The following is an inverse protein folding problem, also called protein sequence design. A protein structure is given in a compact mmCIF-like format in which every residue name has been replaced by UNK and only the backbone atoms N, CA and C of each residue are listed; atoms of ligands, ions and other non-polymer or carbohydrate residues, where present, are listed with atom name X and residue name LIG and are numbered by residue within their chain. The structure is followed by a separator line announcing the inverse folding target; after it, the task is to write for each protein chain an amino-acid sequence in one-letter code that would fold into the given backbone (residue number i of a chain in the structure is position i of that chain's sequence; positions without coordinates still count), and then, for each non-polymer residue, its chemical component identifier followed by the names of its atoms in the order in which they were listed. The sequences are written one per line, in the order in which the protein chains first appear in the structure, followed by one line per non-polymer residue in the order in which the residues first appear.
data_IF_656300444990
#
_entry.id   IF_656300444990
#
_cell.length_a   1.000
_cell.length_b   1.000
_cell.length_c   1.000
_cell.angle_alpha   90.00
_cell.angle_beta   90.00
_cell.angle_gamma   90.00
#
_symmetry.space_group_name_H-M   'P 1'
#
loop_
_entity.id
_entity.type
_entity.pdbx_description
1 polymer ?
#
# COMPACT_ATOMS: atom_id res chain seq x y z
N UNK A 1 10.04 12.14 -10.33
CA UNK A 1 9.50 12.83 -11.35
C UNK A 1 8.00 12.60 -12.07
N UNK A 2 6.95 13.91 -11.78
CA UNK A 2 5.69 13.59 -11.75
C UNK A 2 5.08 13.49 -12.76
N UNK A 3 4.55 12.08 -12.91
CA UNK A 3 3.48 12.08 -13.64
C UNK A 3 1.89 12.33 -13.13
N UNK A 4 1.48 13.63 -13.14
CA UNK A 4 0.45 14.02 -12.93
C UNK A 4 0.00 14.02 -14.20
N UNK A 5 -1.13 13.54 -14.16
CA UNK A 5 -2.42 13.16 -15.26
C UNK A 5 -3.65 13.64 -14.78
N UNK A 6 -3.95 15.00 -14.45
CA UNK A 6 -4.51 15.63 -14.39
C UNK A 6 -5.56 15.40 -15.82
N UNK A 7 -6.65 14.88 -15.52
CA UNK A 7 -7.80 14.67 -16.81
C UNK A 7 -9.10 15.29 -16.13
N UNK A 8 -8.96 16.48 -15.39
CA UNK A 8 -10.20 17.22 -15.33
C UNK A 8 -11.27 17.46 -16.31
N UNK A 9 -12.25 16.57 -17.08
CA UNK A 9 -12.47 17.53 -18.09
C UNK A 9 -13.53 18.15 -17.98
N UNK A 10 -13.53 19.29 -18.02
CA UNK A 10 -14.57 20.41 -18.24
C UNK A 10 -15.01 20.35 -19.56
N UNK A 11 -16.56 20.15 -19.46
CA UNK A 11 -17.07 20.16 -20.53
C UNK A 11 -18.02 21.67 -20.47
N UNK A 12 -17.59 22.71 -21.12
CA UNK A 12 -18.68 24.06 -21.12
C UNK A 12 -19.87 23.69 -22.44
N UNK A 13 -20.57 23.56 -21.67
CA UNK A 13 -21.97 23.88 -22.88
C UNK A 13 -23.04 25.01 -22.45
N UNK A 14 -22.83 26.48 -22.71
CA UNK A 14 -23.24 27.20 -22.73
C UNK A 14 -24.65 27.23 -23.05
N UNK A 15 -25.69 27.68 -21.82
CA UNK A 15 -27.01 28.33 -22.54
C UNK A 15 -27.72 29.56 -21.31
N UNK A 16 -28.09 30.18 -21.82
CA UNK A 16 -28.41 31.47 -21.40
C UNK A 16 -29.59 30.98 -20.32
N UNK A 17 -29.26 31.80 -18.74
CA UNK A 17 -29.98 32.57 -18.21
C UNK A 17 -30.61 31.96 -16.66
N UNK A 18 -30.61 33.04 -15.62
CA UNK A 18 -31.37 32.98 -14.79
C UNK A 18 -29.96 32.42 -12.99
N UNK A 19 -30.05 34.03 -12.92
CA UNK A 19 -29.30 34.18 -11.12
C UNK A 19 -30.32 33.36 -10.35
N UNK A 20 -29.39 32.76 -9.65
CA UNK A 20 -30.11 32.31 -8.14
C UNK A 20 -29.15 32.03 -7.20
N UNK A 21 -28.70 32.65 -5.82
CA UNK A 21 -28.01 32.19 -4.65
C UNK A 21 -28.75 31.27 -3.92
N UNK A 22 -27.91 30.47 -3.70
CA UNK A 22 -28.08 29.78 -2.21
C UNK A 22 -26.68 29.14 -1.51
N UNK A 23 -26.88 28.79 -0.48
CA UNK A 23 -25.25 28.50 0.43
C UNK A 23 -25.46 27.31 0.88
N UNK A 24 -24.69 26.61 1.43
CA UNK A 24 -24.63 25.60 2.43
C UNK A 24 -25.63 24.35 2.27
N UNK A 25 -25.24 23.10 2.52
CA UNK A 25 -24.27 22.63 3.41
C UNK A 25 -23.28 21.07 2.71
N UNK A 26 -21.62 20.80 3.09
CA UNK A 26 -21.41 19.66 2.83
C UNK A 26 -22.05 18.71 4.03
N UNK A 27 -22.52 17.49 3.34
CA UNK A 27 -22.71 16.16 3.58
C UNK A 27 -21.29 15.25 3.20
N UNK A 28 -20.57 15.70 3.47
CA UNK A 28 -19.20 14.35 3.13
C UNK A 28 -19.34 13.41 4.32
N UNK A 29 -20.32 12.47 4.50
CA UNK A 29 -20.65 11.49 5.17
C UNK A 29 -20.74 10.59 4.33
N UNK A 30 -19.29 10.12 4.29
CA UNK A 30 -19.01 9.12 3.32
C UNK A 30 -17.65 8.70 3.98
N UNK A 31 -17.01 8.57 5.10
CA UNK A 31 -15.89 8.00 5.06
C UNK A 31 -16.36 6.76 6.15
N UNK A 32 -16.56 5.82 5.75
CA UNK A 32 -17.16 3.94 6.03
C UNK A 32 -15.68 3.76 6.29
N UNK A 33 -14.85 4.15 7.55
CA UNK A 33 -13.62 3.78 7.54
C UNK A 33 -13.86 1.92 7.87
N UNK A 34 -13.81 0.74 7.46
CA UNK A 34 -14.06 -0.18 8.28
C UNK A 34 -12.67 -0.66 8.61
N UNK A 35 -12.78 -0.11 9.77
CA UNK A 35 -12.01 -0.50 10.79
C UNK A 35 -12.45 -1.68 11.33
N UNK A 36 -11.74 -3.03 11.48
CA UNK A 36 -12.32 -4.12 12.44
C UNK A 36 -11.62 -3.86 13.69
N UNK A 37 -12.00 -3.42 14.74
CA UNK A 37 -11.70 -3.46 15.89
C UNK A 37 -11.80 -4.58 16.92
N UNK A 38 -10.65 -5.35 16.34
CA UNK A 38 -10.46 -7.02 17.44
C UNK A 38 -10.05 -6.61 18.92
N UNK A 39 -10.86 -7.80 19.53
CA UNK A 39 -10.95 -7.54 21.12
C UNK A 39 -9.92 -8.49 21.11
N UNK A 40 -8.29 -8.15 21.80
CA UNK A 40 -7.73 -9.06 22.07
C UNK A 40 -7.78 -9.33 23.18
N UNK A 41 -8.20 -10.89 23.30
CA UNK A 41 -8.51 -11.44 24.04
C UNK A 41 -6.95 -11.39 25.61
N UNK A 42 -6.74 -10.40 25.57
CA UNK A 42 -5.86 -9.79 27.19
C UNK A 42 -4.17 -10.62 27.40
N UNK A 43 -4.06 -11.78 26.21
CA UNK A 43 -2.83 -12.24 26.55
C UNK A 43 -1.42 -11.74 25.82
N UNK A 44 -1.21 -10.92 24.90
CA UNK A 44 -0.39 -10.92 24.02
C UNK A 44 -0.23 -9.72 23.30
N UNK A 45 0.48 -9.07 22.48
CA UNK A 45 0.50 -8.14 21.38
C UNK A 45 -0.47 -8.91 20.22
N UNK A 46 -1.30 -7.90 19.73
CA UNK A 46 -2.17 -8.29 18.61
C UNK A 46 -1.74 -7.53 17.67
N UNK A 47 -2.70 -7.25 16.48
CA UNK A 47 -2.66 -6.54 15.13
C UNK A 47 -4.23 -6.43 14.79
N UNK A 48 -4.60 -5.32 14.50
CA UNK A 48 -5.73 -4.44 13.96
C UNK A 48 -5.07 -4.10 12.43
N UNK A 49 -5.59 -4.40 11.25
CA UNK A 49 -5.09 -3.71 9.78
C UNK A 49 -6.33 -3.05 9.28
N UNK A 50 -5.93 -1.71 8.64
CA UNK A 50 -6.70 -1.06 7.88
C UNK A 50 -6.03 -0.83 6.32
N UNK A 51 -6.65 -1.00 5.27
CA UNK A 51 -5.94 -0.29 4.18
C UNK A 51 -7.18 0.92 3.49
N UNK A 52 -6.40 1.82 2.87
CA UNK A 52 -6.93 2.69 2.36
C UNK A 52 -7.96 2.07 1.31
N UNK A 53 -8.83 2.61 0.91
CA UNK A 53 -9.97 2.41 0.12
C UNK A 53 -9.30 1.53 -1.08
N UNK A 54 -9.96 0.29 -1.66
CA UNK A 54 -9.89 -0.33 -2.46
C UNK A 54 -9.95 0.19 -4.08
N UNK A 55 -8.56 0.64 -4.41
CA UNK A 55 -8.51 1.57 -6.33
C UNK A 55 -9.08 0.27 -6.97
N UNK A 56 -10.54 0.75 -7.99
CA UNK A 56 -10.76 0.00 -8.83
C UNK A 56 -9.56 -0.16 -10.14
N UNK A 57 -8.74 -1.41 -9.73
CA UNK A 57 -7.94 -1.64 -10.33
C UNK A 57 -7.30 -2.78 -10.23
N UNK A 58 -6.41 -3.96 -11.26
CA UNK A 58 -6.29 -5.24 -11.33
C UNK A 58 -5.05 -5.49 -10.11
N UNK A 59 -5.05 -6.59 -9.41
CA UNK A 59 -4.30 -7.47 -8.58
C UNK A 59 -4.10 -6.40 -7.24
N UNK A 60 -4.83 -5.22 -6.88
CA UNK A 60 -4.47 -4.33 -5.88
C UNK A 60 -4.89 -4.89 -4.50
N UNK A 61 -4.18 -4.84 -3.54
CA UNK A 61 -4.48 -5.39 -2.25
C UNK A 61 -4.93 -4.36 -1.77
N UNK A 62 -6.11 -5.39 -1.04
CA UNK A 62 -6.89 -4.30 0.40
C UNK A 62 -7.05 -5.44 1.32
N UNK A 63 -7.80 -4.95 2.43
CA UNK A 63 -8.20 -5.39 3.46
C UNK A 63 -8.43 -7.49 3.19
N UNK A 64 -9.49 -6.92 2.45
CA UNK A 64 -10.14 -8.38 2.42
C UNK A 64 -8.77 -9.33 1.59
N UNK A 65 -8.41 -8.61 0.68
CA UNK A 65 -7.36 -9.66 0.38
C UNK A 65 -5.74 -9.78 0.33
N UNK A 66 -5.46 -9.15 1.67
CA UNK A 66 -4.04 -8.85 1.60
C UNK A 66 -3.70 -10.49 2.57
N UNK A 67 -4.68 -11.22 3.32
CA UNK A 67 -4.45 -12.75 3.67
C UNK A 67 -3.39 -12.73 4.73
N UNK A 68 -2.11 -12.01 4.73
CA UNK A 68 -0.93 -12.61 5.60
C UNK A 68 -0.01 -11.16 5.22
N UNK A 69 0.70 -10.96 6.13
CA UNK A 69 1.57 -10.19 6.57
C UNK A 69 2.52 -11.17 7.33
N UNK A 70 4.00 -9.87 7.72
CA UNK A 70 5.14 -9.99 8.82
C UNK A 70 5.24 -8.70 9.55
N UNK A 71 5.49 -8.53 10.80
CA UNK A 71 5.67 -7.89 11.31
C UNK A 71 7.17 -7.66 11.76
N UNK A 72 7.93 -6.95 12.42
CA UNK A 72 9.17 -6.88 12.73
C UNK A 72 9.09 -5.76 14.21
N UNK A 73 9.11 -5.79 15.34
CA UNK A 73 9.26 -4.70 16.39
C UNK A 73 10.29 -4.74 16.81
N UNK A 74 10.74 -3.09 17.41
CA UNK A 74 11.93 -2.92 17.63
C UNK A 74 11.88 -1.84 18.83
N UNK A 75 12.37 -1.93 20.53
CA UNK A 75 12.52 -1.52 20.94
C UNK A 75 13.39 -1.33 22.07
N UNK A 76 13.93 -0.13 22.97
CA UNK A 76 15.16 -0.28 23.53
C UNK A 76 16.50 -0.29 23.06
N UNK A 77 16.74 0.28 21.78
CA UNK A 77 17.89 0.04 20.80
C UNK A 77 18.09 -1.82 20.31
N UNK A 78 16.87 -2.54 20.12
CA UNK A 78 17.37 -3.85 19.89
C UNK A 78 15.58 -4.71 19.37
N UNK A 79 16.02 -5.37 18.54
CA UNK A 79 15.07 -6.15 17.73
C UNK A 79 14.22 -6.82 18.96
N UNK A 80 13.18 -6.60 19.60
CA UNK A 80 12.03 -6.82 20.00
C UNK A 80 11.32 -8.66 19.42
N UNK A 81 11.13 -8.56 18.59
CA UNK A 81 10.90 -9.60 17.41
C UNK A 81 10.96 -9.17 15.76
N UNK A 82 11.71 -10.24 14.90
CA UNK A 82 11.64 -9.80 13.72
C UNK A 82 10.91 -11.06 12.73
N UNK A 83 9.98 -10.27 11.46
CA UNK A 83 9.30 -11.25 10.58
C UNK A 83 8.11 -12.03 11.21
N UNK A 84 7.40 -11.48 12.76
CA UNK A 84 6.30 -12.20 13.22
C UNK A 84 5.38 -12.20 12.26
N UNK A 85 5.19 -13.67 11.62
CA UNK A 85 3.88 -13.90 10.40
C UNK A 85 2.66 -13.47 11.38
N UNK A 86 1.67 -13.12 10.19
CA UNK A 86 0.35 -12.43 10.62
C UNK A 86 -0.23 -12.95 9.46
N UNK A 87 -1.58 -14.00 9.99
CA UNK A 87 -2.15 -14.72 9.06
C UNK A 87 -4.06 -14.19 9.57
N UNK A 88 -4.80 -14.19 8.47
CA UNK A 88 -6.15 -14.07 8.26
C UNK A 88 -6.41 -15.21 7.79
N UNK A 89 -7.67 -16.44 7.84
CA UNK A 89 -8.22 -16.94 7.51
C UNK A 89 -9.66 -16.26 7.04
N UNK A 90 -10.34 -15.33 7.69
CA UNK A 90 -11.22 -14.73 7.21
C UNK A 90 -11.45 -13.29 6.66
N UNK A 91 -10.97 -13.20 5.73
CA UNK A 91 -10.55 -12.00 4.92
C UNK A 91 -10.47 -10.30 5.41
N UNK A 92 -9.60 -10.60 6.63
CA UNK A 92 -8.92 -9.63 7.14
C UNK A 92 -10.22 -9.55 8.20
N UNK A 93 -10.92 -9.99 8.64
CA UNK A 93 -11.70 -9.89 10.11
C UNK A 93 -10.98 -10.13 11.28
N UNK A 94 -10.20 -11.32 11.24
CA UNK A 94 -9.55 -11.37 12.07
C UNK A 94 -8.10 -11.82 12.07
N UNK A 95 -7.26 -11.52 13.15
CA UNK A 95 -5.40 -11.80 12.61
C UNK A 95 -5.13 -12.51 13.73
N UNK A 96 -4.18 -13.74 13.18
CA UNK A 96 -3.23 -14.45 14.02
C UNK A 96 -2.11 -14.19 14.10
N UNK A 97 -1.42 -14.17 14.80
CA UNK A 97 0.54 -14.43 14.61
C UNK A 97 0.68 -15.73 14.94
N UNK A 98 1.74 -16.07 14.63
CA UNK A 98 2.39 -17.45 14.30
C UNK A 98 3.30 -17.56 15.70
N UNK A 99 3.09 -16.20 16.66
CA UNK A 99 3.82 -16.74 18.38
C UNK A 99 3.41 -15.74 19.22
N UNK A 100 3.11 -15.73 20.18
CA UNK A 100 2.62 -15.25 21.55
C UNK A 100 3.68 -14.50 22.24
N UNK A 101 3.98 -12.86 21.81
CA UNK A 101 4.76 -11.77 22.36
C UNK A 101 4.19 -10.62 23.11
N UNK A 102 4.69 -10.65 24.44
CA UNK A 102 3.95 -9.72 25.51
C UNK A 102 4.74 -8.11 25.57
N UNK A 103 3.62 -7.73 25.84
CA UNK A 103 4.51 -5.95 25.77
C UNK A 103 5.37 -6.09 27.04
N UNK A 104 6.17 -5.18 26.90
CA UNK A 104 8.05 -4.66 27.46
C UNK A 104 7.37 -3.69 28.12
N UNK A 105 7.99 -3.03 29.22
CA UNK A 105 7.39 -1.88 29.89
C UNK A 105 8.11 -1.09 28.87
N UNK A 106 8.35 -0.68 27.50
CA UNK A 106 8.66 0.46 26.85
C UNK A 106 8.16 0.63 25.57
N UNK A 107 8.09 1.57 24.87
CA UNK A 107 7.23 1.18 23.48
C UNK A 107 8.14 0.83 22.84
N UNK A 108 7.37 0.42 21.59
CA UNK A 108 7.72 -0.89 20.49
C UNK A 108 7.58 0.45 19.08
N UNK A 109 8.34 0.27 17.99
CA UNK A 109 8.39 0.80 17.14
C UNK A 109 8.04 -0.88 16.09
N UNK A 110 6.72 -0.48 15.39
CA UNK A 110 6.24 -2.00 14.45
C UNK A 110 6.18 -1.27 13.11
N UNK A 111 6.99 -2.64 12.22
CA UNK A 111 7.27 -2.27 10.81
C UNK A 111 6.51 -3.64 10.14
N UNK A 112 5.96 -3.43 9.43
CA UNK A 112 4.80 -4.30 8.42
C UNK A 112 4.84 -4.22 6.77
N UNK A 113 5.06 -5.45 6.77
CA UNK A 113 4.82 -5.29 5.38
C UNK A 113 4.18 -6.69 4.60
N UNK A 114 3.47 -6.55 2.85
CA UNK A 114 3.25 -7.52 2.65
C UNK A 114 3.41 -7.26 1.36
N UNK A 115 3.64 -8.39 0.51
CA UNK A 115 3.23 -10.14 0.91
C UNK A 115 4.41 -10.25 2.09
N UNK A 116 4.27 -11.61 2.68
CA UNK A 116 5.44 -12.16 3.65
C UNK A 116 6.85 -12.53 3.10
N UNK A 117 6.40 -12.78 2.13
CA UNK A 117 7.98 -13.14 0.57
C UNK A 117 7.80 -11.96 -0.60
N UNK A 118 8.33 -10.89 -0.53
CA UNK A 118 8.46 -9.76 -1.08
C UNK A 118 9.44 -10.18 -2.06
N UNK A 119 9.61 -9.53 -3.59
CA UNK A 119 10.46 -9.83 -4.35
C UNK A 119 11.59 -8.93 -3.81
N UNK A 120 13.19 -9.18 -3.71
CA UNK A 120 14.24 -8.18 -2.95
C UNK A 120 14.48 -8.74 -1.61
N UNK A 121 15.28 -8.14 -0.98
CA UNK A 121 15.92 -8.79 0.58
C UNK A 121 15.28 -7.85 1.69
N UNK A 122 14.44 -8.09 2.38
CA UNK A 122 13.74 -7.51 3.26
C UNK A 122 14.96 -7.44 4.72
N UNK A 123 15.35 -5.95 5.11
CA UNK A 123 16.10 -6.20 6.46
C UNK A 123 15.92 -4.56 7.11
N UNK A 124 15.10 -5.36 8.70
CA UNK A 124 14.36 -4.64 9.14
C UNK A 124 15.21 -5.00 10.77
N UNK A 125 15.94 -4.11 10.94
CA UNK A 125 16.87 -4.58 12.13
C UNK A 125 17.46 -2.95 13.75
N UNK A 126 16.77 -2.13 14.01
CA UNK A 126 17.68 -0.86 14.77
C UNK A 126 18.56 -0.22 13.77
N UNK A 127 18.86 -0.97 13.14
CA UNK A 127 20.38 -0.33 11.85
C UNK A 127 19.72 0.34 10.62
N UNK A 128 18.76 -0.67 9.51
CA UNK A 128 18.49 -0.85 8.46
C UNK A 128 17.44 -1.14 8.95
N UNK A 129 16.11 -0.59 7.79
CA UNK A 129 14.61 -0.30 7.49
C UNK A 129 14.43 -0.66 6.04
N UNK A 130 14.75 -1.59 5.14
CA UNK A 130 15.15 -1.43 3.52
C UNK A 130 14.67 -2.71 3.50
N UNK A 131 13.86 -2.52 2.25
CA UNK A 131 14.20 -3.76 0.72
C UNK A 131 14.79 -3.81 -0.08
N UNK A 132 15.96 -4.08 -0.25
CA UNK A 132 16.87 -4.18 -1.25
C UNK A 132 16.36 -4.82 -2.65
N UNK A 133 17.35 -4.44 -3.46
CA UNK A 133 16.83 -5.31 -5.00
C UNK A 133 15.19 -5.69 -5.44
N UNK A 134 14.44 -4.93 -4.98
CA UNK A 134 13.02 -4.89 -5.34
C UNK A 134 12.68 -4.61 -6.67
N UNK A 135 12.03 -6.18 -7.64
CA UNK A 135 12.29 -5.71 -8.70
C UNK A 135 10.49 -5.91 -8.97
N UNK A 136 9.68 -5.60 -9.58
CA UNK A 136 7.89 -5.95 -9.93
C UNK A 136 8.34 -7.17 -11.27
N UNK A 137 7.77 -8.58 -10.72
CA UNK A 137 7.34 -9.16 -11.74
C UNK A 137 7.30 -8.47 -13.30
N UNK A 138 7.47 -8.94 -14.17
CA UNK A 138 7.87 -8.65 -15.57
C UNK A 138 6.56 -9.14 -16.34
N UNK A 139 5.61 -10.21 -15.77
CA UNK A 139 4.20 -10.68 -16.39
C UNK A 139 3.32 -10.03 -15.32
N UNK A 140 2.65 -9.02 -15.77
CA UNK A 140 1.38 -8.26 -14.88
C UNK A 140 0.90 -8.84 -14.20
N UNK A 141 0.43 -10.40 -14.20
CA UNK A 141 -0.47 -11.07 -13.45
C UNK A 141 0.29 -11.85 -12.49
N UNK A 142 1.57 -11.65 -12.30
CA UNK A 142 2.17 -11.99 -11.20
C UNK A 142 2.78 -10.99 -10.42
N UNK A 143 2.31 -9.64 -11.14
CA UNK A 143 3.16 -9.02 -9.92
C UNK A 143 2.31 -8.54 -8.61
N UNK A 144 2.56 -8.17 -7.21
CA UNK A 144 2.44 -8.12 -6.32
C UNK A 144 2.42 -6.87 -5.86
N UNK A 145 1.50 -5.96 -5.27
CA UNK A 145 0.83 -5.06 -4.67
C UNK A 145 2.02 -5.16 -3.30
N UNK A 146 3.39 -4.30 -3.21
CA UNK A 146 3.64 -4.51 -2.13
C UNK A 146 3.49 -3.55 -0.94
N UNK A 147 2.90 -3.72 -0.16
CA UNK A 147 1.94 -2.72 1.10
C UNK A 147 3.02 -2.79 2.43
N UNK A 148 2.82 -1.73 3.30
CA UNK A 148 3.86 -1.78 3.99
C UNK A 148 2.99 -0.48 5.17
N UNK A 149 3.42 -0.92 6.81
CA UNK A 149 2.77 -0.38 7.51
C UNK A 149 4.25 0.55 8.51
N UNK A 150 3.68 1.35 9.23
CA UNK A 150 4.44 1.67 10.47
C UNK A 150 3.71 2.45 11.26
N UNK A 151 3.92 1.63 12.55
CA UNK A 151 3.27 2.45 14.10
C UNK A 151 3.88 2.22 15.09
N UNK A 152 4.01 2.84 15.78
CA UNK A 152 3.97 2.54 17.32
C UNK A 152 3.27 2.43 18.67
N UNK A 153 3.42 1.55 19.39
CA UNK A 153 2.31 1.15 20.45
C UNK A 153 3.08 0.51 22.35
N UNK A 154 2.12 0.65 22.98
CA UNK A 154 2.43 0.29 24.08
C UNK A 154 1.32 -0.66 24.54
N UNK A 155 1.83 -1.03 25.96
CA UNK A 155 0.81 -1.69 26.76
C UNK A 155 -0.86 -1.18 26.85
N UNK A 156 -0.47 -0.19 27.21
CA UNK A 156 -1.51 0.92 28.13
C UNK A 156 -2.61 0.94 26.95
N UNK A 157 -1.99 1.43 25.70
CA UNK A 157 -2.32 2.07 24.46
C UNK A 157 -3.41 1.17 23.86
N UNK A 158 -2.49 -0.54 23.69
CA UNK A 158 -2.71 -1.06 22.84
C UNK A 158 -3.51 -2.56 23.04
N UNK A 159 -3.41 -2.87 24.21
CA UNK A 159 -3.66 -4.07 25.02
C UNK A 159 -4.92 -4.78 24.23
N UNK A 160 -5.82 -3.74 24.79
CA UNK A 160 -7.25 -4.14 24.02
C UNK A 160 -7.79 -4.63 22.60
N UNK A 161 -7.30 -3.52 22.28
CA UNK A 161 -7.76 -2.96 20.62
C UNK A 161 -6.73 -3.24 19.72
N UNK A 162 -5.18 -3.85 20.23
CA UNK A 162 -4.38 -4.71 19.47
C UNK A 162 -3.50 -3.13 18.77
N UNK A 163 -2.72 -3.32 18.19
CA UNK A 163 -2.02 -2.44 17.69
C UNK A 163 -2.15 -2.29 16.11
N UNK A 164 -2.31 -0.93 15.80
CA UNK A 164 -2.83 -0.24 14.38
C UNK A 164 -1.73 -0.61 13.43
N UNK A 165 -2.31 -1.39 11.90
CA UNK A 165 -1.59 -1.57 11.09
C UNK A 165 -2.23 -0.63 9.35
N UNK A 166 -1.74 0.25 9.63
CA UNK A 166 -2.48 1.07 8.73
C UNK A 166 -1.72 1.32 7.06
N UNK A 167 -1.75 -0.54 6.04
CA UNK A 167 -1.02 -0.47 5.37
C UNK A 167 -0.83 1.03 3.96
N UNK A 168 0.27 0.79 3.71
CA UNK A 168 0.15 1.71 2.51
C UNK A 168 0.37 1.58 1.24
N UNK A 169 0.35 1.41 0.04
CA UNK A 169 0.81 0.98 -1.55
C UNK A 169 1.86 1.97 -1.44
N UNK A 170 3.23 0.80 -2.25
CA UNK A 170 4.83 1.46 -1.41
C UNK A 170 4.54 1.71 -3.17
N UNK A 171 4.03 0.87 -4.38
CA UNK A 171 4.15 1.01 -5.48
C UNK A 171 3.07 2.22 -6.36
N UNK A 172 3.56 2.48 -7.62
CA UNK A 172 2.74 2.83 -8.71
C UNK A 172 2.16 1.86 -9.49
N UNK A 173 0.82 1.63 -9.63
CA UNK A 173 0.28 1.18 -10.82
C UNK A 173 0.14 1.84 -12.31
N UNK A 174 0.71 1.49 -13.52
CA UNK A 174 0.20 2.01 -14.74
C UNK A 174 -0.78 1.24 -15.06
N UNK A 175 -1.82 2.08 -16.26
CA UNK A 175 -2.57 0.99 -16.73
C UNK A 175 -2.93 1.81 -18.04
N UNK A 176 -2.49 1.18 -19.19
CA UNK A 176 -2.68 1.83 -20.58
C UNK A 176 -4.21 0.99 -21.42
N UNK A 177 -5.28 1.79 -21.86
CA UNK A 177 -6.10 2.03 -22.41
C UNK A 177 -6.43 2.38 -23.40
N UNK A 178 -6.55 1.42 -24.69
CA UNK A 178 -6.87 1.75 -25.80
C UNK A 178 -8.40 1.87 -26.19
N UNK A 179 -8.51 2.86 -26.75
CA UNK A 179 -10.26 3.36 -27.10
C UNK A 179 -10.54 3.56 -28.46
N UNK A 180 -11.42 2.84 -29.67
CA UNK A 180 -11.38 2.87 -30.65
C UNK A 180 -13.04 3.27 -30.59
N UNK A 181 -13.38 4.83 -30.81
CA UNK A 181 -14.82 5.38 -30.56
C UNK A 181 -15.55 4.64 -32.01
N UNK A 182 -15.05 4.47 -33.05
CA UNK A 182 -15.79 3.80 -34.43
C UNK A 182 -15.90 2.35 -34.31
N UNK A 183 -17.30 2.59 -34.80
CA UNK A 183 -17.76 0.98 -34.93
C UNK A 183 -17.42 0.01 -35.72
N UNK A 184 -17.07 0.72 -37.00
CA UNK A 184 -16.58 0.61 -38.43
C UNK A 184 -15.72 0.55 -38.58
N UNK A 185 -14.40 0.62 -37.80
CA UNK A 185 -12.99 0.78 -37.48
C UNK A 185 -12.01 -0.20 -36.36
N UNK A 186 -11.29 -1.14 -37.18
CA UNK A 186 -10.56 -2.04 -35.80
C UNK A 186 -8.96 -1.45 -35.86
N UNK A 187 -8.98 -0.96 -34.84
CA UNK A 187 -7.20 -0.58 -34.54
C UNK A 187 -7.01 -1.46 -33.83
N UNK A 188 -5.31 -1.99 -33.90
CA UNK A 188 -4.96 -3.02 -33.05
C UNK A 188 -3.97 -2.64 -32.50
N UNK A 189 -3.32 -2.74 -31.22
CA UNK A 189 -2.29 -2.28 -30.68
C UNK A 189 -1.22 -3.14 -30.83
N UNK A 190 -0.22 -2.64 -31.30
CA UNK A 190 0.82 -3.80 -31.84
C UNK A 190 1.81 -4.17 -30.49
N UNK A 191 1.95 -2.95 -29.29
CA UNK A 191 2.69 -3.11 -28.32
C UNK A 191 2.67 -1.67 -27.71
N UNK A 192 3.18 -1.61 -26.67
CA UNK A 192 2.95 0.00 -25.79
C UNK A 192 4.40 -0.16 -25.12
N UNK A 193 5.42 0.84 -25.00
CA UNK A 193 6.36 0.79 -24.34
C UNK A 193 6.51 1.82 -23.29
N UNK A 194 7.01 1.76 -21.96
CA UNK A 194 7.04 2.67 -21.12
C UNK A 194 8.85 2.91 -20.66
N UNK A 195 9.04 4.39 -20.74
CA UNK A 195 10.64 5.02 -20.36
C UNK A 195 10.68 5.35 -19.69
N UNK A 196 11.65 5.50 -18.92
CA UNK A 196 12.24 6.04 -17.58
C UNK A 196 11.83 5.58 -16.27
N UNK A 197 10.71 4.20 -16.55
CA UNK A 197 10.62 3.37 -15.82
C UNK A 197 11.85 2.82 -14.30
N UNK A 198 12.52 2.85 -13.79
CA UNK A 198 13.09 2.07 -12.88
C UNK A 198 12.90 0.91 -12.70
N UNK A 199 13.07 -0.16 -13.34
CA UNK A 199 12.72 -1.94 -13.37
C UNK A 199 13.33 -2.59 -11.80
N UNK A 200 14.30 -2.02 -11.27
CA UNK A 200 14.58 -2.24 -9.78
C UNK A 200 15.13 -1.19 -8.78
N UNK A 201 14.61 -0.87 -7.57
CA UNK A 201 14.97 -0.49 -6.53
C UNK A 201 15.00 -0.59 -4.85
N UNK A 202 15.48 0.18 -4.28
CA UNK A 202 15.96 -0.22 -2.78
C UNK A 202 14.62 0.67 -2.02
N UNK A 203 13.84 -0.02 -1.52
CA UNK A 203 12.98 1.01 -0.37
C UNK A 203 13.15 0.71 1.06
N UNK A 204 12.99 1.70 1.60
CA UNK A 204 13.20 2.24 3.01
C UNK A 204 11.83 2.53 3.97
N UNK A 205 11.56 2.01 4.90
CA UNK A 205 10.36 2.27 5.52
C UNK A 205 10.14 3.19 6.14
N UNK A 206 8.90 3.74 6.07
CA UNK A 206 8.36 4.89 7.39
C UNK A 206 9.12 4.83 8.37
N UNK A 207 9.26 6.40 9.36
CA UNK A 207 9.29 5.99 10.40
C UNK A 207 8.36 7.17 10.92
N UNK A 208 7.62 7.43 10.08
CA UNK A 208 6.33 8.23 10.81
C UNK A 208 4.95 7.29 10.91
N UNK A 209 4.16 7.49 11.57
CA UNK A 209 3.15 6.55 11.57
C UNK A 209 2.19 6.75 10.41
N UNK A 210 2.06 5.60 9.45
CA UNK A 210 0.79 5.46 8.49
C UNK A 210 -0.47 5.95 8.66
N UNK A 211 -0.92 6.84 9.77
CA UNK A 211 -2.40 6.89 9.77
C UNK A 211 -3.07 7.24 8.43
N UNK A 212 -4.36 7.06 8.71
CA UNK A 212 -5.45 7.48 7.95
C UNK A 212 -5.03 9.23 6.98
N UNK A 213 -5.06 8.79 5.64
CA UNK A 213 -4.13 10.16 5.20
C UNK A 213 -2.98 10.09 5.25
N UNK A 214 -2.04 9.46 5.82
CA UNK A 214 -0.97 9.20 5.32
C UNK A 214 -0.16 8.55 4.10
N UNK A 215 0.39 9.99 2.97
CA UNK A 215 0.75 9.41 1.73
C UNK A 215 2.08 8.77 1.61
N UNK A 216 2.72 7.58 1.56
CA UNK A 216 3.87 7.15 1.12
C UNK A 216 4.74 7.61 0.15
N UNK A 217 5.69 8.80 0.51
CA UNK A 217 6.33 9.66 -0.59
C UNK A 217 7.28 8.89 -1.17
N UNK A 218 7.34 9.34 -2.34
CA UNK A 218 8.48 8.52 -3.64
C UNK A 218 10.15 9.02 -3.17
N UNK A 219 10.78 9.49 -1.96
CA UNK A 219 11.39 9.65 -1.48
C UNK A 219 11.82 8.60 -0.87
N UNK A 220 11.49 7.69 -0.37
CA UNK A 220 11.51 5.89 0.64
C UNK A 220 11.71 5.46 -0.47
N UNK A 221 12.27 5.58 -2.11
CA UNK A 221 12.31 4.75 -2.99
C UNK A 221 13.80 5.12 -3.80
N UNK A 222 15.07 4.63 -3.69
CA UNK A 222 16.33 5.10 -3.90
C UNK A 222 16.95 3.84 -5.04
N UNK A 223 18.32 3.93 -5.21
CA UNK A 223 18.90 2.92 -6.06
C UNK A 223 18.61 2.46 -6.89
N UNK A 224 17.83 3.72 -7.96
CA UNK A 224 17.04 3.10 -8.56
C UNK A 224 17.84 2.66 -10.40
N UNK A 225 17.84 1.41 -10.45
CA UNK A 225 18.47 0.76 -11.43
C UNK A 225 17.68 0.12 -12.92
N UNK A 226 18.66 -0.03 -13.51
CA UNK A 226 17.89 -0.39 -15.13
C UNK A 226 17.10 0.15 -15.94
N UNK A 227 17.00 2.02 -15.48
CA UNK A 227 16.52 3.26 -16.05
C UNK A 227 16.34 2.95 -17.38
N UNK A 228 15.25 2.90 -18.46
CA UNK A 228 15.87 2.93 -20.17
C UNK A 228 15.98 1.55 -20.58
N UNK A 229 16.36 0.93 -19.91
CA UNK A 229 16.54 -0.43 -20.39
C UNK A 229 15.11 -1.53 -21.22
N UNK A 230 15.63 -0.93 -22.45
CA UNK A 230 14.53 -1.53 -23.43
C UNK A 230 13.88 -2.88 -24.01
N UNK A 231 14.91 -3.66 -22.74
CA UNK A 231 14.30 -5.11 -23.19
C UNK A 231 13.52 -5.40 -22.04
N UNK A 232 12.87 -4.73 -21.02
CA UNK A 232 12.42 -4.84 -19.24
C UNK A 232 11.20 -4.16 -19.72
N UNK A 233 10.60 -3.37 -20.48
CA UNK A 233 9.08 -2.97 -20.52
C UNK A 233 8.59 -3.31 -21.72
N UNK A 234 8.66 -4.42 -22.67
CA UNK A 234 7.30 -5.16 -23.19
C UNK A 234 6.25 -5.51 -22.51
N UNK A 235 5.10 -4.67 -22.24
CA UNK A 235 4.01 -5.06 -22.32
C UNK A 235 3.35 -5.50 -23.53
N UNK A 236 3.01 -7.39 -23.13
CA UNK A 236 2.19 -8.53 -24.39
C UNK A 236 1.22 -7.58 -24.74
N UNK A 237 0.91 -7.23 -26.13
CA UNK A 237 0.20 -7.03 -26.67
C UNK A 237 -1.51 -7.39 -26.19
N UNK A 238 -2.62 -6.85 -25.68
CA UNK A 238 -4.17 -7.16 -25.46
C UNK A 238 -4.59 -7.64 -26.62
#
# INVERSE_FOLDING_TARGET
MLLLLDKSTVYFFMKKNLLFAAMVVAALASCSNDEVVDMNKGEGISFRTSLDKALTRANVTNLQNLGAFNVTAIGNGANYFTNLAVTSADNGANWTTASTYHWPGYELAFFAYAPQVPVGTVSIDNTAKKITDFSPAQTVADQKDLVVSYNKGTKAANEGTGVAMNFKHALSQIEVKAKCSNDKMKIEVLGVKLVNAAAKADFTFPEEATVTGYTLSQDKWNNWQDKDDHRRHPMPGV
#
